data_IF_349985353775
#
_entry.id   IF_349985353775
#
_cell.length_a   1.000
_cell.length_b   1.000
_cell.length_c   1.000
_cell.angle_alpha   90.00
_cell.angle_beta   90.00
_cell.angle_gamma   90.00
#
_symmetry.space_group_name_H-M   'P 1'
#
loop_
_entity.id
_entity.type
_entity.pdbx_description
1 polymer ?
#
# COMPACT_ATOMS: atom_id res chain seq x y z
N UNK A 1 -55.25 -20.67 -6.22
CA UNK A 1 -54.01 -19.19 -6.33
C UNK A 1 -53.17 -19.07 -5.90
N UNK A 2 -51.82 -19.36 -5.43
CA UNK A 2 -51.24 -18.85 -4.30
C UNK A 2 -49.85 -18.48 -5.17
N UNK A 3 -49.83 -17.02 -4.87
CA UNK A 3 -48.35 -16.24 -5.87
C UNK A 3 -47.23 -16.87 -4.78
N UNK A 4 -46.06 -17.33 -5.17
CA UNK A 4 -44.92 -17.52 -4.23
C UNK A 4 -44.21 -15.97 -4.79
N UNK A 5 -44.36 -15.00 -3.70
CA UNK A 5 -43.08 -13.95 -3.76
C UNK A 5 -41.85 -14.93 -3.89
N UNK A 6 -41.26 -14.97 -5.00
CA UNK A 6 -39.65 -15.07 -5.05
C UNK A 6 -38.94 -13.72 -4.83
N UNK A 7 -38.31 -13.15 -3.54
CA UNK A 7 -37.68 -12.16 -2.74
C UNK A 7 -36.13 -13.03 -3.56
N UNK A 8 -35.27 -12.45 -4.42
CA UNK A 8 -34.33 -12.82 -4.75
C UNK A 8 -33.16 -11.47 -3.71
N UNK A 9 -32.52 -12.14 -2.96
CA UNK A 9 -31.86 -11.81 -2.06
C UNK A 9 -30.84 -11.34 -2.91
N UNK A 10 -30.45 -9.91 -3.15
CA UNK A 10 -29.54 -8.95 -3.52
C UNK A 10 -28.55 -9.19 -2.57
N UNK A 11 -27.29 -10.20 -2.72
CA UNK A 11 -26.16 -10.03 -2.47
C UNK A 11 -25.27 -8.80 -2.84
N UNK A 12 -25.61 -8.25 -1.55
CA UNK A 12 -25.43 -6.25 -1.84
C UNK A 12 -23.55 -6.60 -2.06
N UNK A 13 -22.79 -7.04 -3.16
CA UNK A 13 -21.53 -7.25 -2.96
C UNK A 13 -20.89 -5.28 -2.46
N UNK A 14 -20.61 -5.68 -1.21
CA UNK A 14 -19.66 -4.34 -0.90
C UNK A 14 -18.61 -4.43 -1.34
N UNK A 15 -18.36 -3.63 -2.38
CA UNK A 15 -17.47 -3.03 -3.12
C UNK A 15 -16.33 -2.42 -2.72
N UNK A 16 -15.43 -2.93 -2.35
CA UNK A 16 -14.42 -2.43 -1.71
C UNK A 16 -13.81 -0.76 -2.21
N UNK A 17 -13.87 0.44 -0.87
CA UNK A 17 -14.02 1.42 -1.15
C UNK A 17 -12.57 1.41 -1.66
N UNK A 18 -12.03 1.61 -2.60
CA UNK A 18 -10.61 1.48 -3.08
C UNK A 18 -9.76 3.08 -3.13
N UNK A 19 -9.27 3.70 -1.96
CA UNK A 19 -8.61 5.18 -2.32
C UNK A 19 -7.86 5.28 -3.45
N UNK A 20 -7.53 6.93 -4.00
CA UNK A 20 -6.63 7.17 -4.86
C UNK A 20 -5.53 6.90 -4.70
N UNK A 21 -4.89 6.83 -3.60
CA UNK A 21 -3.53 6.08 -3.07
C UNK A 21 -3.72 4.72 -3.83
N UNK A 22 -4.53 4.03 -3.49
CA UNK A 22 -4.35 2.21 -4.07
C UNK A 22 -4.69 2.40 -5.08
N UNK A 23 -5.38 3.54 -6.23
CA UNK A 23 -5.35 3.72 -7.30
C UNK A 23 -3.86 3.71 -7.97
N UNK A 24 -3.71 4.69 -7.74
CA UNK A 24 -2.38 4.97 -8.10
C UNK A 24 -1.55 3.72 -7.78
N UNK A 25 -0.72 3.40 -6.60
CA UNK A 25 -0.41 2.33 -6.71
C UNK A 25 -0.54 1.28 -7.64
N UNK A 26 -1.61 0.90 -8.07
CA UNK A 26 -1.97 0.11 -8.59
C UNK A 26 -1.31 -0.05 -10.15
N UNK A 27 -1.96 1.28 -10.65
CA UNK A 27 -1.24 1.70 -11.62
C UNK A 27 0.37 1.33 -12.34
N UNK A 28 0.44 2.31 -11.06
CA UNK A 28 2.20 1.90 -11.10
C UNK A 28 3.16 0.27 -11.40
N UNK A 29 2.01 -0.20 -10.23
CA UNK A 29 2.49 -1.69 -10.43
C UNK A 29 2.01 -2.02 -11.92
N UNK A 30 1.41 -2.30 -12.32
CA UNK A 30 0.75 -2.34 -13.76
C UNK A 30 1.63 -1.49 -14.91
N UNK A 31 2.29 -0.37 -14.72
CA UNK A 31 2.44 -0.06 -15.87
C UNK A 31 3.87 -0.52 -15.64
N UNK A 32 5.27 -0.79 -14.39
CA UNK A 32 6.07 -1.08 -14.46
C UNK A 32 6.55 -2.51 -14.76
N UNK A 33 5.49 -3.60 -14.05
CA UNK A 33 5.33 -5.29 -14.90
C UNK A 33 5.10 -5.15 -16.38
N UNK A 34 4.07 -4.40 -16.57
CA UNK A 34 4.43 -4.45 -18.37
C UNK A 34 5.77 -3.96 -19.00
N UNK A 35 6.49 -2.77 -18.50
CA UNK A 35 7.64 -2.30 -18.75
C UNK A 35 8.77 -3.54 -18.70
N UNK A 36 8.92 -3.83 -17.61
CA UNK A 36 9.72 -5.25 -17.70
C UNK A 36 9.37 -6.26 -18.53
N UNK A 37 8.63 -6.49 -18.91
CA UNK A 37 8.21 -7.88 -20.12
C UNK A 37 8.34 -9.29 -19.00
N UNK A 38 7.71 -9.31 -17.74
CA UNK A 38 8.17 -10.67 -17.23
C UNK A 38 7.48 -11.76 -18.15
N UNK A 39 7.63 -12.61 -18.13
CA UNK A 39 7.10 -14.01 -18.18
C UNK A 39 5.77 -13.99 -17.27
N UNK A 40 4.56 -14.56 -17.99
CA UNK A 40 3.08 -14.64 -17.28
C UNK A 40 2.97 -15.35 -15.96
N UNK A 41 3.90 -16.31 -15.57
CA UNK A 41 3.77 -17.14 -14.63
C UNK A 41 5.07 -16.49 -13.32
N UNK A 42 6.05 -15.12 -13.77
CA UNK A 42 6.60 -14.53 -13.04
C UNK A 42 6.09 -13.94 -11.65
N UNK A 43 6.50 -14.27 -10.36
CA UNK A 43 5.51 -13.85 -8.95
C UNK A 43 6.02 -12.06 -9.30
N UNK A 44 4.94 -11.29 -9.18
CA UNK A 44 5.23 -10.04 -8.84
C UNK A 44 4.80 -9.31 -6.91
N UNK A 45 5.88 -8.51 -6.92
CA UNK A 45 5.04 -8.42 -5.72
C UNK A 45 5.57 -6.65 -5.51
N UNK A 46 4.17 -6.50 -4.90
CA UNK A 46 4.05 -4.74 -4.53
C UNK A 46 3.87 -4.33 -2.97
N UNK A 47 5.09 -3.98 -2.51
CA UNK A 47 5.23 -3.71 -0.69
C UNK A 47 4.76 -2.02 -0.20
N UNK A 48 3.53 -2.55 0.38
CA UNK A 48 3.33 -0.71 1.03
C UNK A 48 3.74 -1.10 2.61
N UNK A 49 4.01 0.49 2.88
CA UNK A 49 3.80 1.09 3.72
C UNK A 49 2.99 0.75 4.66
N UNK A 50 2.55 0.72 5.89
CA UNK A 50 1.31 0.89 6.93
C UNK A 50 1.58 0.96 8.28
N UNK A 51 0.84 2.87 8.59
CA UNK A 51 0.71 2.64 9.76
C UNK A 51 0.00 2.30 10.89
N UNK A 52 0.81 1.53 11.78
CA UNK A 52 0.21 1.14 13.10
C UNK A 52 -0.53 1.21 14.43
N UNK A 53 0.14 2.66 14.05
CA UNK A 53 -0.76 3.91 15.35
C UNK A 53 -1.91 3.62 15.68
N UNK A 54 -2.88 3.63 14.51
CA UNK A 54 -4.49 3.72 14.39
C UNK A 54 -4.88 2.78 14.92
N UNK A 55 -4.28 1.65 14.43
CA UNK A 55 -4.34 0.03 13.78
C UNK A 55 -4.64 -0.86 15.27
N UNK A 56 -3.52 -0.61 16.23
CA UNK A 56 -3.82 -1.72 17.52
C UNK A 56 -5.29 -1.10 18.36
N UNK A 57 -5.17 -1.69 19.45
CA UNK A 57 -6.24 -1.94 20.12
C UNK A 57 -5.30 -2.16 21.78
N UNK A 58 -5.21 -1.47 22.51
CA UNK A 58 -5.76 0.52 22.81
C UNK A 58 -4.96 0.81 21.55
N UNK A 59 -5.20 2.23 20.48
CA UNK A 59 -4.48 2.97 19.55
C UNK A 59 -3.23 3.46 20.21
N UNK A 60 -1.81 3.83 19.77
CA UNK A 60 -0.95 4.44 20.14
C UNK A 60 -1.37 5.94 20.35
N UNK A 61 -0.79 6.43 20.78
CA UNK A 61 -0.63 7.91 21.02
C UNK A 61 -0.40 8.77 19.78
N UNK A 62 -1.05 9.85 19.34
CA UNK A 62 -0.51 10.20 18.15
C UNK A 62 0.83 11.35 18.17
N UNK A 63 1.14 11.27 19.08
CA UNK A 63 2.23 12.08 19.44
C UNK A 63 3.43 11.00 19.39
N UNK A 64 3.21 9.48 19.86
CA UNK A 64 4.39 8.27 19.57
C UNK A 64 5.06 8.67 18.87
N UNK A 65 6.95 9.04 19.40
CA UNK A 65 7.71 9.34 18.55
C UNK A 65 8.71 8.32 18.75
N UNK A 66 8.06 7.12 17.86
CA UNK A 66 9.26 5.71 17.35
C UNK A 66 8.49 5.12 16.11
N UNK A 67 9.45 3.96 15.75
CA UNK A 67 8.89 3.21 14.58
C UNK A 67 7.23 2.27 14.61
N UNK A 68 6.43 3.12 13.96
CA UNK A 68 5.07 1.99 14.54
C UNK A 68 4.75 1.97 12.93
N UNK A 69 5.33 1.50 12.19
CA UNK A 69 5.37 0.62 10.71
C UNK A 69 5.48 -0.64 10.56
N UNK A 70 4.60 -1.29 9.74
CA UNK A 70 4.69 -2.56 9.10
C UNK A 70 4.79 -2.33 7.31
N UNK A 71 5.62 -3.38 6.91
CA UNK A 71 5.43 -3.68 5.62
C UNK A 71 4.90 -4.53 4.92
N UNK A 72 3.78 -4.62 4.27
CA UNK A 72 2.62 -5.69 3.68
C UNK A 72 3.42 -5.92 2.34
N UNK A 73 3.39 -7.16 2.06
CA UNK A 73 4.16 -7.18 0.37
C UNK A 73 2.83 -8.04 -0.35
N UNK A 74 2.00 -7.40 -1.49
CA UNK A 74 1.02 -8.23 -2.12
C UNK A 74 1.77 -8.97 -3.05
N UNK A 75 1.49 -10.20 -3.57
CA UNK A 75 1.97 -11.14 -4.46
C UNK A 75 0.75 -11.45 -5.25
N UNK A 76 0.92 -11.15 -6.85
CA UNK A 76 0.16 -11.56 -7.93
C UNK A 76 1.50 -11.79 -8.90
N UNK A 77 0.95 -13.01 -9.77
CA UNK A 77 1.63 -12.97 -10.95
C UNK A 77 1.81 -11.88 -11.95
N UNK A 78 2.62 -11.93 -12.96
CA UNK A 78 2.74 -10.72 -13.82
C UNK A 78 1.72 -10.76 -15.11
N UNK A 79 1.33 -12.51 -15.40
CA UNK A 79 0.03 -11.96 -16.10
C UNK A 79 -1.24 -12.10 -15.45
N UNK A 80 -1.56 -12.06 -14.38
CA UNK A 80 -2.86 -11.90 -13.84
C UNK A 80 -2.80 -10.25 -13.78
N UNK A 81 -1.77 -9.44 -13.14
CA UNK A 81 -2.14 -8.32 -13.65
C UNK A 81 -1.73 -7.06 -14.52
N UNK A 82 -1.71 -8.43 -15.49
CA UNK A 82 -1.30 -7.74 -16.74
C UNK A 82 -2.74 -7.83 -17.49
N UNK A 83 -3.52 -8.57 -17.01
CA UNK A 83 -4.88 -9.62 -17.80
C UNK A 83 -5.75 -8.81 -17.36
N UNK A 84 -5.97 -8.53 -15.77
CA UNK A 84 -7.10 -7.66 -15.04
C UNK A 84 -7.34 -6.41 -14.94
N UNK A 85 -8.41 -5.49 -14.95
CA UNK A 85 -8.42 -4.30 -15.11
C UNK A 85 -7.60 -3.39 -14.07
N UNK A 86 -7.21 -2.15 -13.91
CA UNK A 86 -6.87 -1.47 -12.41
C UNK A 86 -7.66 -1.41 -11.41
N UNK A 87 -9.63 -1.65 -11.08
CA UNK A 87 -9.79 -1.89 -10.03
C UNK A 87 -9.33 -3.33 -9.21
N UNK A 88 -9.32 -4.59 -10.11
CA UNK A 88 -8.69 -5.25 -9.79
C UNK A 88 -7.60 -5.70 -8.71
N UNK A 89 -6.73 -4.93 -9.56
CA UNK A 89 -5.14 -4.80 -9.20
C UNK A 89 -5.16 -3.92 -7.55
N UNK A 90 -5.55 -2.57 -7.42
CA UNK A 90 -6.05 -1.96 -6.55
C UNK A 90 -7.04 -2.74 -5.38
N UNK A 91 -7.81 -3.67 -5.79
CA UNK A 91 -8.67 -4.47 -4.88
C UNK A 91 -7.65 -5.49 -4.10
N UNK A 92 -6.82 -6.23 -4.53
CA UNK A 92 -6.09 -6.95 -3.94
C UNK A 92 -4.89 -6.26 -3.22
N UNK A 93 -4.46 -4.69 -3.44
CA UNK A 93 -3.34 -3.80 -2.30
C UNK A 93 -4.72 -3.59 -1.01
N UNK A 94 -5.94 -3.16 -1.67
CA UNK A 94 -7.25 -3.32 -0.80
C UNK A 94 -7.09 -4.27 0.34
N UNK A 95 -7.21 -5.46 -0.11
CA UNK A 95 -7.60 -6.79 0.51
C UNK A 95 -6.15 -6.61 1.83
N UNK A 96 -5.25 -6.56 1.14
CA UNK A 96 -3.79 -7.01 2.02
C UNK A 96 -4.17 -5.69 3.36
N UNK A 97 -4.24 -4.47 2.66
CA UNK A 97 -4.25 -3.04 3.66
C UNK A 97 -5.34 -3.26 4.66
N UNK A 98 -6.52 -3.58 3.94
CA UNK A 98 -7.92 -4.25 4.85
C UNK A 98 -7.31 -5.32 6.23
N UNK A 99 -6.61 -6.42 5.63
CA UNK A 99 -6.81 -7.25 6.74
C UNK A 99 -5.35 -7.13 7.67
N UNK A 100 -4.64 -6.44 7.37
CA UNK A 100 -3.40 -5.85 9.14
C UNK A 100 -4.33 -5.51 9.72
N UNK A 101 -4.48 -5.59 10.72
CA UNK A 101 -5.66 -5.16 11.61
C UNK A 101 -4.66 -5.02 12.94
N UNK A 102 -4.97 -4.82 14.00
CA UNK A 102 -4.35 -5.38 15.57
C UNK A 102 -3.67 -6.97 15.83
N UNK A 103 -4.60 -7.59 14.95
CA UNK A 103 -4.01 -8.97 15.79
C UNK A 103 -2.99 -9.44 14.69
N UNK A 104 -2.85 -8.83 13.46
CA UNK A 104 -2.07 -9.28 12.93
C UNK A 104 -0.92 -8.56 12.85
N UNK A 105 -1.05 -7.15 13.28
CA UNK A 105 0.40 -6.54 13.61
C UNK A 105 1.05 -6.94 15.04
N UNK A 106 0.52 -7.62 15.52
CA UNK A 106 0.75 -8.00 16.68
C UNK A 106 1.64 -9.21 16.49
N UNK A 107 0.71 -10.01 15.56
CA UNK A 107 1.36 -11.29 15.23
C UNK A 107 2.72 -11.07 14.44
N UNK A 108 2.77 -10.63 13.50
CA UNK A 108 3.95 -9.99 13.07
C UNK A 108 5.14 -9.37 13.91
N UNK A 109 4.99 -8.70 14.91
CA UNK A 109 6.07 -8.79 16.20
C UNK A 109 6.33 -10.11 17.08
N UNK A 110 5.33 -11.00 17.04
CA UNK A 110 5.58 -11.88 17.71
C UNK A 110 6.63 -12.93 16.98
N UNK A 111 6.28 -13.15 15.86
CA UNK A 111 6.82 -14.09 14.54
C UNK A 111 8.50 -13.70 14.30
N UNK A 112 8.72 -12.12 14.02
CA UNK A 112 9.62 -11.38 14.28
C UNK A 112 10.65 -11.77 15.14
N UNK A 113 10.00 -11.55 16.65
CA UNK A 113 10.75 -11.93 17.74
C UNK A 113 11.44 -13.30 18.20
N UNK A 114 10.57 -14.83 17.72
CA UNK A 114 10.44 -15.77 17.09
C UNK A 114 12.06 -15.81 16.26
N UNK A 115 12.30 -15.07 15.03
CA UNK A 115 13.00 -14.76 14.10
C UNK A 115 13.96 -13.56 13.18
N UNK A 116 14.04 -13.13 14.06
CA UNK A 116 15.02 -11.83 14.28
C UNK A 116 15.69 -12.01 12.61
N UNK A 117 14.69 -10.46 11.84
CA UNK A 117 15.63 -10.56 10.62
C UNK A 117 15.93 -9.09 10.17
N UNK A 118 16.77 -8.84 9.31
CA UNK A 118 16.85 -7.36 9.10
C UNK A 118 15.90 -7.41 7.62
N UNK A 119 15.45 -6.38 7.62
CA UNK A 119 13.98 -5.89 6.66
C UNK A 119 14.99 -5.79 5.11
N UNK A 120 14.50 -6.66 4.19
CA UNK A 120 14.92 -6.50 2.95
C UNK A 120 14.86 -5.71 1.90
N UNK A 121 15.53 -4.63 1.98
CA UNK A 121 15.61 -3.45 1.31
C UNK A 121 15.95 -3.92 -0.05
N UNK A 122 15.21 -3.45 -1.35
CA UNK A 122 15.85 -3.67 -2.45
C UNK A 122 14.53 -4.06 -3.65
N UNK A 123 15.39 -4.58 -4.69
CA UNK A 123 14.41 -5.38 -5.40
C UNK A 123 15.09 -6.55 -6.29
N UNK A 124 15.23 -7.56 -5.22
CA UNK A 124 16.32 -8.30 -4.93
C UNK A 124 15.82 -9.97 -6.47
N UNK A 125 14.60 -9.58 -7.11
CA UNK A 125 14.27 -10.85 -8.06
C UNK A 125 14.30 -9.89 -9.22
N UNK A 126 14.43 -8.64 -9.35
CA UNK A 126 14.12 -7.89 -10.53
C UNK A 126 12.55 -7.24 -10.48
N UNK A 127 11.70 -8.22 -9.46
CA UNK A 127 9.84 -7.89 -9.73
C UNK A 127 9.36 -7.54 -8.44
N UNK A 128 10.00 -7.00 -7.90
CA UNK A 128 9.28 -6.04 -6.42
C UNK A 128 9.11 -4.65 -6.80
N UNK A 129 8.37 -4.12 -6.25
CA UNK A 129 8.21 -2.65 -6.12
C UNK A 129 8.01 -1.94 -4.74
N UNK A 130 8.20 -0.94 -4.04
CA UNK A 130 8.07 -0.93 -2.94
C UNK A 130 7.64 0.75 -2.83
N UNK A 131 6.19 0.76 -1.93
CA UNK A 131 5.67 2.07 -2.32
C UNK A 131 5.73 2.46 -0.80
N UNK A 132 6.81 3.53 -0.68
CA UNK A 132 7.42 4.43 0.68
C UNK A 132 6.50 5.66 0.38
N UNK A 133 6.35 6.58 1.74
CA UNK A 133 5.55 7.98 2.32
C UNK A 133 4.05 8.00 1.98
N UNK A 134 3.12 8.77 2.34
CA UNK A 134 1.76 8.71 1.46
C UNK A 134 1.30 10.25 2.01
N UNK A 135 0.64 10.57 0.54
CA UNK A 135 0.10 12.42 0.61
C UNK A 135 -0.65 12.13 1.87
N UNK A 136 -0.88 11.75 3.17
CA UNK A 136 -0.94 11.80 4.22
C UNK A 136 -0.46 12.77 5.46
N UNK A 137 1.26 12.20 4.96
CA UNK A 137 2.07 13.26 5.74
C UNK A 137 2.12 14.97 5.59
N UNK A 138 2.26 15.64 6.28
CA UNK A 138 1.95 16.82 6.04
C UNK A 138 3.33 17.52 5.88
N UNK A 139 3.78 17.08 4.59
CA UNK A 139 5.21 17.87 3.80
C UNK A 139 5.23 18.79 3.17
N UNK A 140 4.17 19.77 3.65
CA UNK A 140 4.49 20.97 3.32
C UNK A 140 3.66 22.48 4.20
N UNK A 141 3.52 21.71 5.50
CA UNK A 141 2.96 22.52 6.39
C UNK A 141 3.84 22.99 7.81
N UNK A 142 5.33 22.44 7.55
CA UNK A 142 6.26 23.07 7.94
C UNK A 142 6.93 24.72 7.42
N UNK A 143 6.36 25.48 8.40
CA UNK A 143 6.97 27.18 8.13
C UNK A 143 7.63 27.04 9.36
N UNK A 144 8.68 27.77 9.19
CA UNK A 144 9.82 28.26 9.62
C UNK A 144 10.21 29.46 9.92
N UNK A 145 9.52 30.32 9.09
CA UNK A 145 9.40 31.29 8.91
C UNK A 145 9.60 32.11 7.75
N UNK A 146 10.11 31.64 6.72
CA UNK A 146 10.45 31.68 5.41
C UNK A 146 9.36 31.16 4.69
N UNK A 147 8.60 31.09 4.66
CA UNK A 147 6.91 30.52 4.04
C UNK A 147 7.30 28.75 3.61
N UNK A 148 5.72 28.63 2.62
CA UNK A 148 5.42 27.10 2.78
C UNK A 148 6.80 26.66 1.96
N UNK A 149 7.37 25.62 1.83
CA UNK A 149 7.76 24.48 1.15
C UNK A 149 7.44 24.76 -0.47
N UNK A 150 8.52 25.03 -0.94
CA UNK A 150 8.20 24.86 -2.64
C UNK A 150 8.50 23.37 -3.40
N UNK A 151 8.86 22.72 -3.13
CA UNK A 151 8.77 21.37 -3.34
C UNK A 151 9.48 20.62 -2.14
N UNK A 152 8.91 18.58 -2.42
CA UNK A 152 9.49 17.81 -1.47
C UNK A 152 10.15 16.68 -2.26
N UNK A 153 11.00 16.71 -1.92
CA UNK A 153 11.64 15.55 -2.76
C UNK A 153 12.77 14.11 -1.37
N UNK A 154 12.59 13.31 -2.33
CA UNK A 154 13.97 12.23 -1.59
C UNK A 154 15.42 12.29 -1.96
N UNK A 155 16.09 12.50 -1.34
CA UNK A 155 17.86 11.82 -1.05
C UNK A 155 17.72 10.67 -1.78
N UNK A 156 19.03 10.54 -2.27
CA UNK A 156 19.91 9.76 -3.09
C UNK A 156 19.59 8.78 -2.79
N UNK A 157 20.04 8.46 -0.93
CA UNK A 157 19.91 7.30 -0.70
C UNK A 157 18.97 6.51 -0.79
N UNK A 158 17.39 7.10 -0.75
CA UNK A 158 16.00 6.35 -0.63
C UNK A 158 15.80 5.97 -2.16
N UNK A 159 16.82 6.23 -3.38
CA UNK A 159 16.75 5.98 -4.94
C UNK A 159 17.57 4.09 -5.15
N UNK A 160 16.78 3.03 -4.95
CA UNK A 160 17.12 2.18 -6.21
C UNK A 160 15.73 1.61 -6.82
N UNK A 161 16.08 0.74 -7.42
CA UNK A 161 15.31 0.13 -8.42
C UNK A 161 13.71 -0.45 -8.30
N UNK A 162 12.88 -0.20 -8.45
CA UNK A 162 11.62 -0.58 -7.49
C UNK A 162 10.92 0.39 -7.08
N UNK A 163 11.63 1.25 -6.18
CA UNK A 163 11.22 2.47 -5.06
C UNK A 163 10.56 3.27 -5.31
N UNK A 164 9.32 3.51 -4.86
CA UNK A 164 8.64 4.57 -5.28
C UNK A 164 8.18 5.09 -3.92
N UNK A 165 8.07 6.64 -4.20
CA UNK A 165 7.71 7.71 -2.94
C UNK A 165 6.60 8.43 -3.51
N UNK A 166 5.35 8.66 -2.56
CA UNK A 166 4.52 9.18 -2.60
C UNK A 166 4.20 10.47 -1.68
N UNK A 167 4.03 12.02 -2.32
CA UNK A 167 4.00 12.91 -2.00
C UNK A 167 2.65 13.48 -2.38
N UNK A 168 2.35 14.45 -1.25
CA UNK A 168 0.90 15.23 -1.31
C UNK A 168 1.32 16.16 -2.29
N UNK A 169 0.51 16.76 -3.11
CA UNK A 169 0.76 18.12 -4.34
C UNK A 169 1.07 18.78 -3.34
N UNK A 170 1.32 20.58 -3.00
CA UNK A 170 1.68 21.45 -2.90
C UNK A 170 0.45 22.11 -2.60
N UNK A 171 -0.31 22.00 -3.55
CA UNK A 171 -2.08 23.07 -3.06
C UNK A 171 -3.06 21.88 -2.74
N UNK A 172 -2.60 20.51 -2.22
CA UNK A 172 -3.50 19.82 -1.71
C UNK A 172 -3.71 19.04 -3.32
N UNK A 173 -5.04 17.97 -2.82
CA UNK A 173 -5.31 16.66 -4.01
C UNK A 173 -4.76 16.11 -4.86
N UNK A 174 -3.09 16.02 -4.70
CA UNK A 174 -2.09 14.97 -5.67
C UNK A 174 -1.89 14.20 -4.29
#
# INVERSE_FOLDING_TARGET
MEKQNNDHLKIKTESAEISSFQSLCALLWRAVTRARKFPASKMTTFRMAVNCRHRLQPKLNPLYFGNAIQSIPTYVSAGDVLSHDLHWCAEQLNKNVKAHDDVMVRKFVEDWEKDPRCFPLGNFDGAMLTMGSSPRFPMYENDFGWGRPVAVRSGRANKFDGKISAFPGRKGGG
#
